data_IF_963459539862
#
_entry.id   IF_963459539862
#
_cell.length_a   1.000
_cell.length_b   1.000
_cell.length_c   1.000
_cell.angle_alpha   90.00
_cell.angle_beta   90.00
_cell.angle_gamma   90.00
#
_symmetry.space_group_name_H-M   'P 1'
#
loop_
_entity.id
_entity.type
_entity.pdbx_description
1 polymer ?
#
# COMPACT_ATOMS: atom_id res chain seq x y z
N UNK A 1 -3.96 11.02 -8.37
CA UNK A 1 -2.78 10.73 -8.04
C UNK A 1 -1.88 9.95 -8.79
N UNK A 2 -0.53 10.30 -8.52
CA UNK A 2 0.47 9.91 -9.00
C UNK A 2 1.32 8.90 -8.36
N UNK A 3 2.04 7.83 -9.42
CA UNK A 3 2.47 6.50 -8.98
C UNK A 3 3.56 6.92 -7.56
N UNK A 4 3.84 7.72 -7.42
CA UNK A 4 5.31 8.12 -6.27
C UNK A 4 3.79 8.41 -5.01
N UNK A 5 2.41 9.14 -5.04
CA UNK A 5 1.79 9.42 -3.99
C UNK A 5 1.18 8.03 -3.85
N UNK A 6 0.86 6.95 -4.44
CA UNK A 6 0.39 5.53 -4.71
C UNK A 6 1.58 4.65 -3.24
N UNK A 7 2.53 4.85 -3.95
CA UNK A 7 3.36 4.43 -2.88
C UNK A 7 3.94 5.08 -1.57
N UNK A 8 3.42 5.72 -1.33
CA UNK A 8 3.60 6.88 -0.25
C UNK A 8 2.55 6.14 0.33
N UNK A 9 1.27 6.16 0.06
CA UNK A 9 0.18 5.70 0.63
C UNK A 9 0.32 4.32 0.92
N UNK A 10 0.71 3.38 -0.23
CA UNK A 10 1.15 1.93 0.35
C UNK A 10 1.87 1.53 1.37
N UNK A 11 2.91 2.61 1.33
CA UNK A 11 3.74 2.61 2.63
C UNK A 11 3.26 2.95 3.50
N UNK A 12 2.62 3.89 3.65
CA UNK A 12 1.69 4.21 4.96
C UNK A 12 0.74 3.08 5.39
N UNK A 13 0.01 2.76 4.66
CA UNK A 13 -0.57 1.46 5.37
C UNK A 13 0.12 0.66 5.56
N UNK A 14 1.12 0.10 5.43
CA UNK A 14 2.29 -0.89 5.65
C UNK A 14 2.60 -0.86 6.83
N UNK A 15 2.86 0.51 7.19
CA UNK A 15 3.30 0.93 8.69
C UNK A 15 1.90 0.84 9.73
N UNK A 16 0.78 1.49 9.55
CA UNK A 16 -0.45 1.44 9.76
C UNK A 16 -0.43 -0.12 10.31
N UNK A 17 -0.84 -0.88 9.32
CA UNK A 17 -0.85 -2.53 9.67
C UNK A 17 0.28 -2.90 10.49
N UNK A 18 1.19 -2.60 10.49
CA UNK A 18 2.38 -3.52 11.28
C UNK A 18 2.32 -2.30 12.93
N UNK A 19 1.71 -0.96 13.16
CA UNK A 19 1.80 -0.11 14.18
C UNK A 19 0.70 -0.57 15.33
N UNK A 20 -0.39 -1.68 13.91
CA UNK A 20 -1.26 -2.63 15.08
C UNK A 20 -2.97 -2.39 14.91
N UNK A 21 -2.78 -1.40 13.28
CA UNK A 21 -4.14 -1.04 12.59
C UNK A 21 -4.44 -2.73 11.91
N UNK A 22 -5.92 -2.64 12.43
CA UNK A 22 -6.48 -4.03 11.65
C UNK A 22 -6.13 -3.88 10.19
N UNK A 23 -6.73 -3.07 9.47
CA UNK A 23 -6.79 -2.71 8.16
C UNK A 23 -6.33 -0.85 7.70
N UNK A 24 -5.69 -1.51 6.62
CA UNK A 24 -5.44 -0.06 5.98
C UNK A 24 -5.83 0.10 4.74
N UNK A 25 -5.84 1.32 3.72
CA UNK A 25 -7.18 1.63 2.82
C UNK A 25 -6.02 2.10 1.70
N UNK A 26 -5.74 1.93 1.00
CA UNK A 26 -5.06 2.45 -0.31
C UNK A 26 -5.73 2.99 -1.31
N UNK A 27 -5.63 3.93 -2.10
CA UNK A 27 -6.16 4.41 -3.14
C UNK A 27 -5.31 3.78 -4.56
N UNK A 28 -5.74 2.66 -4.94
CA UNK A 28 -4.96 2.38 -6.60
C UNK A 28 -6.06 2.16 -7.41
N UNK A 29 -5.34 3.50 -8.58
CA UNK A 29 -6.16 3.56 -10.07
C UNK A 29 -7.67 4.39 -9.61
N UNK A 30 -7.42 5.16 -8.71
CA UNK A 30 -9.00 5.60 -8.47
C UNK A 30 -9.91 4.32 -7.11
N UNK A 31 -9.36 3.57 -7.30
CA UNK A 31 -10.22 2.60 -6.49
C UNK A 31 -9.74 2.24 -4.82
N UNK A 32 -10.37 2.14 -3.67
CA UNK A 32 -9.69 2.00 -2.77
C UNK A 32 -9.50 0.71 -2.58
N UNK A 33 -8.57 0.24 -2.25
CA UNK A 33 -8.34 -1.07 -2.14
C UNK A 33 -8.07 -1.46 -0.41
N UNK A 34 -8.56 -2.51 0.84
CA UNK A 34 -8.56 -2.56 2.14
C UNK A 34 -6.95 -3.55 1.92
N UNK A 35 -6.11 -3.90 2.94
CA UNK A 35 -5.06 -4.29 3.26
C UNK A 35 -5.37 -4.52 4.76
N UNK A 36 -5.22 -5.77 5.02
CA UNK A 36 -5.13 -6.32 6.73
C UNK A 36 -3.83 -7.41 7.09
N UNK A 37 -3.78 -7.32 7.67
CA UNK A 37 -2.28 -8.27 8.31
C UNK A 37 -2.24 -9.43 7.61
N UNK A 38 -3.47 -10.12 7.11
CA UNK A 38 -3.24 -11.35 6.36
C UNK A 38 -2.94 -10.79 4.68
N UNK A 39 -3.25 -9.93 4.00
CA UNK A 39 -2.81 -8.93 2.67
C UNK A 39 -1.63 -8.72 3.12
N UNK A 40 -1.03 -8.48 4.04
CA UNK A 40 -0.05 -7.30 3.82
C UNK A 40 1.07 -7.84 3.46
N UNK A 41 1.39 -9.05 2.81
CA UNK A 41 2.62 -10.00 1.84
C UNK A 41 2.73 -8.99 0.95
N UNK A 42 1.01 -9.09 0.42
CA UNK A 42 0.30 -8.67 -1.34
C UNK A 42 0.61 -7.25 -1.19
N UNK A 43 0.46 -6.30 -0.21
CA UNK A 43 0.60 -5.28 0.11
C UNK A 43 1.92 -4.57 -0.16
N UNK A 44 3.02 -5.55 0.01
CA UNK A 44 4.44 -5.33 0.30
C UNK A 44 5.34 -5.61 -1.18
N UNK A 45 4.05 -6.80 -2.10
CA UNK A 45 4.72 -7.48 -2.97
C UNK A 45 4.25 -6.08 -4.09
N UNK A 46 3.35 -5.26 -3.91
CA UNK A 46 2.31 -4.10 -4.65
C UNK A 46 3.16 -3.00 -4.51
N UNK A 47 4.35 -2.38 -3.17
CA UNK A 47 4.72 -1.78 -3.52
C UNK A 47 6.20 -1.98 -3.83
N UNK A 48 6.71 -2.93 -4.03
CA UNK A 48 7.82 -3.13 -4.33
C UNK A 48 7.32 -2.62 -6.22
N UNK A 49 6.78 -3.75 -6.54
CA UNK A 49 6.60 -3.34 -8.06
C UNK A 49 6.17 -1.65 -8.29
N UNK A 50 5.70 -1.17 -7.45
CA UNK A 50 5.38 0.66 -7.73
C UNK A 50 6.50 1.57 -7.39
N UNK A 51 7.42 1.14 -6.79
CA UNK A 51 8.86 1.48 -6.63
C UNK A 51 9.79 0.93 -7.65
N UNK A 52 9.56 -0.22 -8.46
CA UNK A 52 10.26 -0.57 -10.00
C UNK A 52 9.89 0.30 -10.87
N UNK A 53 8.53 0.59 -10.75
CA UNK A 53 8.08 1.34 -12.05
C UNK A 53 8.02 3.12 -11.85
N UNK A 54 8.59 3.45 -10.73
CA UNK A 54 8.76 4.64 -10.46
C UNK A 54 9.98 5.36 -10.54
N UNK A 55 10.75 4.39 -10.13
CA UNK A 55 12.12 4.35 -10.44
C UNK A 55 13.21 4.67 -11.95
#
# INVERSE_FOLDING_TARGET
MTRQEELAAARAALHDLMTGKRVATVQKDGRRVEFTTTSVSDLKKYIAELEVQTG
#
